data_IF_213322678071
#
_entry.id   IF_213322678071
#
_cell.length_a   1.000
_cell.length_b   1.000
_cell.length_c   1.000
_cell.angle_alpha   90.00
_cell.angle_beta   90.00
_cell.angle_gamma   90.00
#
_symmetry.space_group_name_H-M   'P 1'
#
loop_
_entity.id
_entity.type
_entity.pdbx_description
1 polymer ?
#
# COMPACT_ATOMS: atom_id res chain seq x y z
N UNK A 1 -21.16 8.31 -21.92
CA UNK A 1 -22.95 6.93 -20.39
C UNK A 1 -24.10 7.11 -20.97
N UNK A 2 -24.44 7.97 -21.35
CA UNK A 2 -26.29 8.15 -21.97
C UNK A 2 -26.32 6.63 -22.81
N UNK A 3 -24.97 6.67 -23.85
CA UNK A 3 -24.78 5.10 -24.45
C UNK A 3 -24.70 4.04 -23.60
N UNK A 4 -24.32 3.88 -22.61
CA UNK A 4 -24.33 2.74 -21.60
C UNK A 4 -25.62 2.56 -21.21
N UNK A 5 -26.01 3.31 -20.30
CA UNK A 5 -27.77 3.24 -19.99
C UNK A 5 -28.71 2.86 -20.96
N UNK A 6 -28.74 3.37 -22.53
CA UNK A 6 -29.53 2.85 -23.20
C UNK A 6 -28.49 1.47 -23.86
N UNK A 7 -27.82 1.41 -23.81
CA UNK A 7 -27.43 -0.26 -24.56
C UNK A 7 -27.72 -1.12 -23.62
N UNK A 8 -27.32 -1.34 -22.00
CA UNK A 8 -27.91 -1.79 -21.27
C UNK A 8 -29.31 -2.14 -20.67
N UNK A 9 -30.08 -1.32 -21.35
CA UNK A 9 -31.78 -1.19 -21.16
C UNK A 9 -32.14 -1.79 -22.37
N UNK A 10 -32.14 -1.33 -23.37
CA UNK A 10 -32.13 -2.33 -25.20
C UNK A 10 -31.20 -3.26 -25.04
N UNK A 11 -29.97 -3.75 -24.15
CA UNK A 11 -30.08 -5.59 -24.29
C UNK A 11 -30.75 -6.20 -23.53
N UNK A 12 -30.88 -5.78 -22.56
CA UNK A 12 -31.90 -6.74 -21.34
C UNK A 12 -33.57 -6.68 -22.12
N UNK A 13 -34.13 -5.75 -22.52
CA UNK A 13 -35.57 -5.41 -23.62
C UNK A 13 -35.42 -5.58 -24.42
N UNK A 14 -34.43 -5.89 -25.33
CA UNK A 14 -34.14 -6.98 -26.42
C UNK A 14 -34.31 -7.73 -26.09
N UNK A 15 -33.39 -8.73 -24.90
CA UNK A 15 -33.25 -10.01 -24.66
C UNK A 15 -34.52 -10.35 -24.03
N UNK A 16 -35.49 -9.61 -23.78
CA UNK A 16 -36.88 -10.02 -23.17
C UNK A 16 -38.00 -10.00 -24.17
N UNK A 17 -37.51 -9.06 -25.12
CA UNK A 17 -38.58 -9.15 -26.49
C UNK A 17 -38.39 -10.36 -27.19
N UNK A 18 -37.25 -10.45 -27.32
CA UNK A 18 -36.66 -12.05 -28.31
C UNK A 18 -37.33 -13.24 -27.55
N UNK A 19 -37.18 -13.05 -26.60
CA UNK A 19 -37.70 -14.33 -25.54
C UNK A 19 -39.45 -14.46 -25.47
N UNK A 20 -39.62 -13.41 -25.45
CA UNK A 20 -41.15 -13.32 -25.37
C UNK A 20 -41.98 -13.94 -26.70
N UNK A 21 -40.97 -13.18 -27.84
CA UNK A 21 -41.56 -13.86 -28.94
C UNK A 21 -40.90 -15.57 -29.72
N UNK A 22 -40.23 -15.62 -28.80
CA UNK A 22 -39.49 -17.35 -28.83
C UNK A 22 -40.76 -18.08 -28.45
N UNK A 23 -41.30 -17.69 -27.25
CA UNK A 23 -42.52 -18.36 -26.38
C UNK A 23 -43.74 -18.42 -26.92
N UNK A 24 -43.58 -17.16 -27.47
CA UNK A 24 -45.22 -17.55 -28.28
C UNK A 24 -45.35 -18.00 -29.51
N UNK A 25 -44.32 -18.15 -30.42
CA UNK A 25 -43.82 -18.79 -31.79
C UNK A 25 -43.82 -20.59 -30.66
N UNK A 26 -43.17 -20.45 -29.89
CA UNK A 26 -43.48 -21.81 -29.55
C UNK A 26 -45.02 -22.42 -29.14
N UNK A 27 -45.57 -21.35 -28.25
CA UNK A 27 -47.13 -21.96 -27.96
C UNK A 27 -47.83 -21.66 -29.55
N UNK A 28 -48.15 -21.20 -30.47
CA UNK A 28 -48.15 -21.80 -31.73
C UNK A 28 -48.29 -22.81 -32.49
N UNK A 29 -46.40 -23.00 -32.51
CA UNK A 29 -47.13 -24.29 -32.59
C UNK A 29 -47.14 -25.72 -32.00
N UNK A 30 -46.98 -25.59 -30.76
CA UNK A 30 -47.65 -26.60 -29.83
C UNK A 30 -49.21 -26.61 -30.10
N UNK A 31 -49.84 -25.63 -30.27
CA UNK A 31 -51.33 -25.43 -30.53
C UNK A 31 -51.77 -25.60 -31.96
N UNK A 32 -51.21 -25.83 -32.92
CA UNK A 32 -51.47 -25.33 -34.49
C UNK A 32 -51.32 -27.49 -34.43
N UNK A 33 -50.18 -28.06 -33.56
CA UNK A 33 -49.84 -29.54 -33.78
C UNK A 33 -51.03 -30.33 -33.09
N UNK A 34 -50.98 -29.57 -31.94
CA UNK A 34 -51.70 -30.49 -31.09
C UNK A 34 -53.52 -31.15 -31.34
N UNK A 35 -54.02 -29.76 -32.33
CA UNK A 35 -55.37 -29.59 -32.79
C UNK A 35 -55.06 -30.56 -34.02
N UNK A 36 -54.67 -30.93 -34.98
CA UNK A 36 -54.35 -31.46 -35.93
C UNK A 36 -54.38 -33.44 -35.48
N UNK A 37 -53.97 -33.82 -34.50
CA UNK A 37 -54.32 -35.27 -33.95
C UNK A 37 -55.22 -35.27 -33.53
N UNK A 38 -56.59 -34.39 -32.93
CA UNK A 38 -57.26 -34.27 -32.57
C UNK A 38 -58.98 -34.34 -33.59
N UNK A 39 -58.47 -34.09 -34.78
CA UNK A 39 -59.61 -33.61 -35.71
C UNK A 39 -59.41 -35.22 -36.75
N UNK A 40 -58.21 -35.66 -37.05
CA UNK A 40 -57.80 -36.92 -37.73
C UNK A 40 -58.77 -38.31 -37.00
N UNK A 41 -58.60 -37.82 -35.68
CA UNK A 41 -59.05 -38.69 -34.57
C UNK A 41 -60.48 -39.06 -34.74
N UNK A 42 -61.50 -37.95 -34.98
CA UNK A 42 -63.27 -38.12 -34.64
C UNK A 42 -63.62 -38.21 -36.15
N UNK A 43 -63.07 -38.55 -37.13
CA UNK A 43 -63.28 -38.91 -38.65
C UNK A 43 -63.94 -40.33 -38.61
N UNK A 44 -62.66 -40.76 -37.51
CA UNK A 44 -62.75 -42.47 -37.84
C UNK A 44 -63.92 -43.32 -36.83
N UNK A 45 -64.87 -42.26 -36.03
CA UNK A 45 -65.63 -42.95 -35.20
C UNK A 45 -67.05 -42.61 -35.51
N UNK A 46 -67.87 -42.35 -36.48
CA UNK A 46 -68.62 -42.56 -37.09
C UNK A 46 -68.88 -44.14 -37.96
N UNK A 47 -69.32 -44.97 -37.43
CA UNK A 47 -69.52 -46.24 -38.18
C UNK A 47 -70.87 -46.45 -39.42
N UNK A 48 -71.06 -45.43 -40.26
CA UNK A 48 -71.92 -45.61 -41.13
C UNK A 48 -71.68 -44.96 -42.55
N UNK A 49 -71.67 -45.84 -43.32
CA UNK A 49 -71.89 -45.62 -45.16
C UNK A 49 -72.70 -44.91 -45.74
N UNK A 50 -72.84 -44.04 -46.02
CA UNK A 50 -73.42 -43.11 -46.78
C UNK A 50 -72.75 -42.99 -48.14
N UNK A 51 -73.50 -42.79 -49.63
CA UNK A 51 -72.97 -42.80 -50.99
C UNK A 51 -71.80 -41.90 -50.89
N UNK A 52 -70.85 -42.08 -52.23
CA UNK A 52 -69.57 -41.38 -52.31
C UNK A 52 -69.73 -39.76 -52.51
N UNK A 53 -70.86 -39.40 -53.52
CA UNK A 53 -70.75 -37.96 -53.57
C UNK A 53 -71.17 -36.64 -52.48
N UNK A 54 -72.47 -37.48 -51.42
CA UNK A 54 -72.42 -36.71 -50.60
C UNK A 54 -71.78 -36.27 -49.56
N UNK A 55 -70.87 -37.21 -48.99
CA UNK A 55 -70.18 -37.16 -48.55
C UNK A 55 -68.89 -36.07 -48.75
N UNK A 56 -68.82 -36.07 -49.58
CA UNK A 56 -67.34 -35.01 -50.57
C UNK A 56 -67.78 -33.87 -50.08
N UNK A 57 -69.15 -33.67 -50.67
CA UNK A 57 -69.54 -32.02 -50.74
C UNK A 57 -70.07 -31.38 -49.09
N UNK A 58 -70.26 -32.79 -48.17
CA UNK A 58 -70.77 -31.83 -46.28
C UNK A 58 -69.12 -31.94 -46.17
N UNK A 59 -68.46 -33.27 -46.12
CA UNK A 59 -66.76 -32.75 -45.53
C UNK A 59 -66.47 -32.17 -46.09
N UNK A 60 -66.07 -31.46 -47.40
CA UNK A 60 -66.07 -29.87 -47.76
C UNK A 60 -66.74 -28.72 -47.13
N UNK A 61 -68.01 -28.54 -47.52
CA UNK A 61 -68.35 -27.74 -46.42
C UNK A 61 -68.20 -27.68 -45.37
N UNK A 62 -68.00 -28.87 -44.25
CA UNK A 62 -67.98 -28.87 -42.61
C UNK A 62 -66.21 -28.27 -42.80
N UNK A 63 -65.14 -28.72 -43.49
CA UNK A 63 -63.66 -27.97 -44.04
C UNK A 63 -63.76 -26.51 -44.05
N UNK A 64 -64.13 -26.43 -44.87
CA UNK A 64 -64.56 -24.89 -45.24
C UNK A 64 -65.12 -23.96 -44.11
N UNK A 65 -66.10 -24.14 -43.21
CA UNK A 65 -66.71 -23.65 -42.63
C UNK A 65 -66.00 -23.89 -41.02
N UNK A 66 -65.49 -24.90 -40.73
CA UNK A 66 -64.20 -25.19 -39.81
C UNK A 66 -62.66 -24.59 -40.23
N UNK A 67 -62.21 -24.32 -41.41
CA UNK A 67 -61.34 -23.34 -41.57
C UNK A 67 -61.63 -21.78 -41.53
N UNK A 68 -63.18 -21.63 -42.09
CA UNK A 68 -63.18 -20.00 -41.47
C UNK A 68 -63.55 -19.71 -39.90
N UNK A 69 -63.66 -20.89 -39.31
CA UNK A 69 -64.14 -20.57 -37.97
C UNK A 69 -62.25 -20.51 -37.19
N UNK A 70 -61.54 -21.37 -37.50
CA UNK A 70 -60.03 -21.48 -37.57
C UNK A 70 -59.42 -20.03 -37.77
N UNK A 71 -59.28 -19.86 -38.48
CA UNK A 71 -58.77 -18.01 -39.07
C UNK A 71 -58.87 -17.21 -38.39
N UNK A 72 -60.52 -17.00 -37.80
CA UNK A 72 -61.14 -15.95 -37.13
C UNK A 72 -60.54 -15.98 -35.41
N UNK A 73 -60.67 -17.53 -34.89
CA UNK A 73 -60.07 -17.86 -33.78
C UNK A 73 -58.49 -17.56 -33.77
N UNK A 74 -57.81 -18.02 -34.62
CA UNK A 74 -56.59 -17.91 -34.27
C UNK A 74 -56.28 -16.24 -34.65
N UNK A 75 -56.66 -15.66 -35.59
CA UNK A 75 -56.34 -14.25 -35.55
C UNK A 75 -56.65 -13.65 -34.55
N UNK A 76 -57.63 -13.56 -33.48
CA UNK A 76 -57.97 -13.14 -32.45
C UNK A 76 -57.01 -13.62 -31.34
N UNK A 77 -56.41 -15.03 -31.34
CA UNK A 77 -55.63 -14.61 -30.15
C UNK A 77 -54.46 -14.60 -30.13
N UNK A 78 -53.98 -14.47 -31.82
CA UNK A 78 -52.66 -13.64 -31.96
C UNK A 78 -52.59 -12.19 -31.91
N UNK A 79 -53.39 -11.57 -31.83
CA UNK A 79 -53.59 -10.14 -31.81
C UNK A 79 -54.25 -9.80 -30.43
N UNK A 80 -54.50 -10.60 -29.13
CA UNK A 80 -54.43 -10.75 -27.78
C UNK A 80 -53.05 -10.71 -26.94
N UNK A 81 -52.42 -11.66 -27.88
CA UNK A 81 -51.18 -12.15 -28.07
C UNK A 81 -50.13 -11.40 -28.10
N UNK A 82 -50.06 -10.89 -29.03
CA UNK A 82 -49.35 -9.48 -29.10
C UNK A 82 -49.31 -8.14 -29.16
N UNK A 83 -50.65 -8.09 -28.30
CA UNK A 83 -51.19 -6.64 -27.82
C UNK A 83 -50.46 -7.05 -25.93
N UNK A 84 -50.62 -8.23 -25.21
CA UNK A 84 -49.84 -8.34 -24.41
C UNK A 84 -48.34 -8.34 -23.98
N UNK A 85 -47.93 -8.93 -25.02
CA UNK A 85 -46.33 -9.26 -25.04
C UNK A 85 -46.09 -7.69 -25.61
N UNK A 86 -46.89 -6.63 -26.33
CA UNK A 86 -46.19 -5.20 -26.21
C UNK A 86 -46.01 -4.64 -25.28
N UNK A 87 -47.04 -4.75 -24.20
CA UNK A 87 -47.70 -4.11 -22.99
C UNK A 87 -46.36 -4.72 -22.17
N UNK A 88 -46.14 -5.49 -22.11
CA UNK A 88 -45.03 -6.24 -21.11
C UNK A 88 -43.61 -5.80 -21.55
N UNK A 89 -43.39 -6.08 -22.71
CA UNK A 89 -41.67 -5.40 -23.45
C UNK A 89 -41.95 -3.64 -22.99
N UNK A 90 -43.16 -2.59 -22.78
CA UNK A 90 -42.94 -1.41 -22.79
C UNK A 90 -42.35 -1.21 -21.20
N UNK A 91 -43.00 -2.24 -20.51
CA UNK A 91 -43.31 -2.34 -19.00
C UNK A 91 -41.94 -2.60 -18.79
N UNK A 92 -40.83 -3.55 -19.50
CA UNK A 92 -39.89 -4.16 -19.00
C UNK A 92 -38.54 -3.00 -19.62
N UNK A 93 -38.91 -2.10 -20.49
CA UNK A 93 -37.87 -1.46 -21.15
C UNK A 93 -38.25 -0.14 -19.59
N UNK A 94 -39.26 0.59 -19.45
CA UNK A 94 -39.17 1.24 -18.05
C UNK A 94 -38.85 1.05 -17.11
N UNK A 95 -38.73 -0.25 -16.75
CA UNK A 95 -38.29 -1.14 -15.36
C UNK A 95 -36.59 -0.91 -15.70
N UNK A 96 -36.17 -1.43 -16.56
CA UNK A 96 -34.73 -1.75 -16.95
C UNK A 96 -34.05 -0.25 -17.08
N UNK A 97 -34.78 0.92 -17.41
CA UNK A 97 -34.10 2.19 -17.73
C UNK A 97 -34.39 2.77 -16.13
N UNK A 98 -35.03 2.43 -15.41
CA UNK A 98 -34.92 3.22 -14.31
C UNK A 98 -33.98 1.73 -13.23
N UNK A 99 -33.99 1.11 -13.46
CA UNK A 99 -33.14 0.09 -12.87
C UNK A 99 -31.70 0.67 -12.92
N UNK A 100 -31.31 0.79 -14.65
CA UNK A 100 -30.11 0.81 -14.61
C UNK A 100 -29.94 2.60 -14.22
N UNK A 101 -30.65 3.41 -13.76
CA UNK A 101 -30.47 4.50 -13.48
C UNK A 101 -29.76 4.57 -12.19
N UNK A 102 -30.66 3.73 -11.48
CA UNK A 102 -30.56 3.55 -9.87
C UNK A 102 -28.56 2.85 -9.67
N UNK A 103 -28.77 2.02 -10.13
CA UNK A 103 -27.64 1.36 -10.24
C UNK A 103 -26.15 2.12 -10.22
N UNK A 104 -26.55 3.11 -11.67
CA UNK A 104 -25.17 3.72 -12.44
C UNK A 104 -25.21 5.10 -11.66
N UNK A 105 -26.11 5.47 -10.96
CA UNK A 105 -26.06 7.02 -10.20
C UNK A 105 -24.76 7.29 -9.29
N UNK A 106 -25.18 6.22 -8.32
CA UNK A 106 -23.51 6.32 -7.21
C UNK A 106 -22.33 6.23 -7.65
N UNK A 107 -21.83 5.46 -9.06
CA UNK A 107 -20.68 5.19 -9.43
C UNK A 107 -20.16 6.70 -10.24
N UNK A 108 -21.71 7.31 -10.82
CA UNK A 108 -21.43 8.38 -11.27
C UNK A 108 -20.52 9.64 -9.83
N UNK A 109 -21.32 9.95 -8.96
CA UNK A 109 -21.03 10.51 -7.84
C UNK A 109 -19.08 10.86 -7.31
N UNK A 110 -18.93 9.12 -7.15
CA UNK A 110 -18.12 8.74 -6.71
C UNK A 110 -16.60 9.22 -7.73
N UNK A 111 -16.80 9.00 -9.35
CA UNK A 111 -15.76 9.31 -10.19
C UNK A 111 -15.64 10.67 -10.52
N UNK A 112 -16.82 11.32 -9.98
CA UNK A 112 -16.54 12.76 -9.74
C UNK A 112 -16.15 13.35 -8.39
N UNK A 113 -16.15 12.47 -7.85
CA UNK A 113 -15.08 12.78 -6.18
C UNK A 113 -14.21 12.60 -6.56
N UNK A 114 -13.54 11.54 -7.03
CA UNK A 114 -12.06 10.94 -7.53
C UNK A 114 -11.38 11.76 -8.53
N UNK A 115 -12.77 12.12 -9.48
CA UNK A 115 -11.34 13.08 -10.11
C UNK A 115 -10.77 14.66 -9.58
N UNK A 116 -11.96 14.99 -8.51
CA UNK A 116 -11.42 16.10 -7.97
C UNK A 116 -10.32 15.82 -6.84
N UNK A 117 -9.86 14.55 -6.26
CA UNK A 117 -9.06 14.37 -5.21
C UNK A 117 -7.31 15.11 -6.09
N UNK A 118 -6.90 15.74 -5.13
CA UNK A 118 -5.42 16.58 -5.49
C UNK A 118 -5.14 16.49 -4.35
N UNK A 119 -3.88 16.27 -4.14
CA UNK A 119 -3.16 16.67 -3.30
C UNK A 119 -3.70 17.52 -1.75
N UNK A 120 -4.34 18.55 -2.76
CA UNK A 120 -5.13 19.73 -1.34
C UNK A 120 -5.93 19.68 -0.68
N UNK A 121 -6.53 18.78 -1.48
CA UNK A 121 -8.35 18.05 -1.56
C UNK A 121 -8.18 16.33 -0.49
N UNK A 122 -7.21 15.92 -0.55
CA UNK A 122 -6.91 14.52 -0.05
C UNK A 122 -7.94 14.55 1.12
N UNK A 123 -8.37 14.54 1.79
CA UNK A 123 -9.50 14.98 2.69
C UNK A 123 -11.13 14.88 2.74
N UNK A 124 -11.09 14.92 1.22
CA UNK A 124 -12.33 14.77 0.60
C UNK A 124 -12.54 13.17 0.69
N UNK A 125 -13.90 12.36 1.10
CA UNK A 125 -14.55 11.31 1.21
C UNK A 125 -15.28 11.28 -0.13
N UNK A 126 -14.87 9.31 -0.28
CA UNK A 126 -16.12 8.92 -1.12
C UNK A 126 -17.67 9.23 -0.34
N UNK A 127 -17.40 8.80 0.94
CA UNK A 127 -18.44 8.15 2.11
C UNK A 127 -19.79 8.06 1.04
N UNK A 128 -19.63 6.89 0.47
CA UNK A 128 -20.95 6.79 0.14
C UNK A 128 -22.02 5.88 0.98
N UNK A 129 -22.93 6.87 0.90
CA UNK A 129 -24.48 6.63 2.02
C UNK A 129 -25.09 4.83 1.47
N UNK A 130 -25.23 4.45 1.70
CA UNK A 130 -26.08 3.06 1.10
C UNK A 130 -26.07 1.96 1.89
N UNK A 131 -26.55 0.59 1.76
CA UNK A 131 -26.66 -0.52 1.67
C UNK A 131 -25.08 -1.10 1.58
N UNK A 132 -25.08 -2.38 2.20
CA UNK A 132 -24.01 -3.04 2.36
C UNK A 132 -23.67 -3.93 1.13
N UNK A 133 -23.38 -3.21 -0.21
CA UNK A 133 -23.27 -4.11 -1.30
C UNK A 133 -21.57 -3.82 -1.91
N UNK A 134 -21.51 -4.12 -3.14
CA UNK A 134 -20.37 -4.44 -3.90
C UNK A 134 -19.51 -2.81 -4.40
N UNK A 135 -20.70 -2.06 -4.04
CA UNK A 135 -20.06 -0.61 -4.33
C UNK A 135 -19.67 0.16 -3.08
N UNK A 136 -20.08 0.30 -1.97
CA UNK A 136 -20.35 0.29 -0.58
C UNK A 136 -18.30 -0.12 -0.43
N UNK A 137 -18.60 -1.31 -0.31
CA UNK A 137 -17.04 -2.00 -0.01
C UNK A 137 -16.12 -1.63 -0.93
N UNK A 138 -16.43 -1.04 -2.21
CA UNK A 138 -15.48 -0.17 -3.09
C UNK A 138 -14.98 0.86 -2.82
N UNK A 139 -16.32 1.80 -2.10
CA UNK A 139 -16.22 3.16 -1.27
C UNK A 139 -15.30 2.92 0.09
N UNK A 140 -15.20 1.75 0.57
CA UNK A 140 -14.64 1.66 2.20
C UNK A 140 -13.43 1.50 1.32
N UNK A 141 -12.96 1.15 0.97
CA UNK A 141 -11.90 0.57 0.39
C UNK A 141 -10.78 1.58 -0.43
N UNK A 142 -11.79 2.63 -1.05
CA UNK A 142 -10.98 4.05 -1.34
C UNK A 142 -10.74 4.78 -0.54
N UNK A 143 -11.29 4.90 0.39
CA UNK A 143 -11.92 5.88 1.26
C UNK A 143 -10.36 5.58 2.63
N UNK A 144 -10.38 4.22 2.57
CA UNK A 144 -8.95 3.62 3.62
C UNK A 144 -7.38 4.18 2.54
N UNK A 145 -7.74 3.58 1.38
CA UNK A 145 -6.45 3.99 0.85
C UNK A 145 -6.30 6.08 0.35
N UNK A 146 -7.22 6.75 0.37
CA UNK A 146 -6.90 7.71 0.47
C UNK A 146 -6.51 8.24 2.43
N UNK A 147 -7.47 7.70 3.41
CA UNK A 147 -6.77 8.12 4.67
C UNK A 147 -5.11 7.89 4.59
N UNK A 148 -4.28 6.64 3.94
CA UNK A 148 -3.00 6.51 4.29
C UNK A 148 -2.50 7.51 3.55
N UNK A 149 -2.79 8.23 2.23
CA UNK A 149 -2.57 9.13 1.61
C UNK A 149 -2.36 10.38 2.18
N UNK A 150 -3.44 10.90 2.97
CA UNK A 150 -3.48 11.44 3.79
C UNK A 150 -2.24 11.75 5.12
N UNK A 151 -2.42 10.68 5.56
CA UNK A 151 -1.53 10.48 6.73
C UNK A 151 0.42 10.26 6.13
N UNK A 152 0.43 10.01 5.22
CA UNK A 152 2.09 10.28 4.81
C UNK A 152 2.14 12.13 4.03
N UNK A 153 0.86 12.32 3.22
CA UNK A 153 1.19 13.49 2.86
C UNK A 153 1.41 14.96 4.03
N UNK A 154 0.37 14.53 4.96
CA UNK A 154 0.37 15.49 6.30
C UNK A 154 1.79 15.08 6.99
N UNK A 155 2.38 13.94 7.52
CA UNK A 155 3.77 13.50 7.81
C UNK A 155 4.89 14.47 6.64
N UNK A 156 4.96 14.39 5.70
CA UNK A 156 5.57 14.62 4.91
C UNK A 156 5.35 16.74 4.96
N UNK A 157 4.38 17.01 4.77
CA UNK A 157 4.12 18.41 5.15
C UNK A 157 4.75 19.36 6.42
N UNK A 158 4.17 18.03 8.01
CA UNK A 158 5.18 18.37 8.78
C UNK A 158 6.89 18.19 8.86
N UNK A 159 7.10 17.64 8.21
CA UNK A 159 8.68 17.41 8.06
C UNK A 159 9.18 18.11 7.28
N UNK A 160 8.38 19.00 5.83
CA UNK A 160 8.92 19.99 5.24
C UNK A 160 8.75 21.09 6.25
N UNK A 161 7.65 21.26 7.24
CA UNK A 161 7.79 22.68 7.78
C UNK A 161 9.02 22.80 9.04
N UNK A 162 9.18 21.44 9.99
CA UNK A 162 10.41 21.47 10.86
C UNK A 162 11.58 21.61 10.03
N UNK A 163 11.91 21.12 8.87
CA UNK A 163 13.18 21.23 8.62
C UNK A 163 13.55 22.59 8.29
N UNK A 164 12.46 23.80 7.57
CA UNK A 164 12.88 24.91 6.70
C UNK A 164 12.36 25.89 8.48
N UNK A 165 12.14 25.80 9.41
CA UNK A 165 12.38 26.56 11.00
C UNK A 165 13.59 25.69 11.41
N UNK A 166 14.08 24.81 11.65
CA UNK A 166 15.24 24.35 12.25
C UNK A 166 16.59 24.76 11.17
N UNK A 167 16.21 24.94 10.41
CA UNK A 167 17.63 25.59 9.27
C UNK A 167 17.76 27.24 9.20
N UNK A 168 16.40 27.54 9.45
CA UNK A 168 16.55 29.13 9.83
C UNK A 168 16.62 29.54 11.03
N UNK A 169 16.63 28.89 11.80
CA UNK A 169 17.07 29.40 13.29
C UNK A 169 18.63 30.03 13.24
N UNK A 170 19.61 28.56 12.95
CA UNK A 170 20.98 28.76 12.55
C UNK A 170 21.50 29.99 11.88
N UNK A 171 20.60 30.07 10.70
CA UNK A 171 20.83 31.11 9.97
C UNK A 171 20.44 32.95 10.39
N UNK A 172 19.40 32.74 11.66
CA UNK A 172 19.61 34.00 12.33
C UNK A 172 20.32 34.13 13.35
N UNK A 173 20.48 33.08 13.79
CA UNK A 173 22.01 33.22 14.90
C UNK A 173 23.16 33.62 13.63
N UNK A 174 23.84 33.07 13.28
CA UNK A 174 24.67 33.14 12.50
C UNK A 174 24.86 34.99 12.35
N UNK A 175 23.37 35.29 11.36
CA UNK A 175 22.96 36.68 11.24
C UNK A 175 23.07 37.65 12.72
N UNK A 176 22.98 37.60 13.55
CA UNK A 176 22.57 37.95 14.94
C UNK A 176 24.28 38.25 15.06
N UNK A 177 25.05 37.03 15.12
CA UNK A 177 26.66 36.98 15.76
C UNK A 177 27.45 38.18 14.35
N UNK A 178 26.99 38.31 13.68
CA UNK A 178 27.71 38.64 12.62
C UNK A 178 27.47 40.08 12.30
N UNK A 179 25.97 40.69 12.91
CA UNK A 179 25.81 42.12 13.36
C UNK A 179 26.72 42.64 14.56
N UNK A 180 26.43 41.71 15.52
CA UNK A 180 27.00 42.24 16.79
C UNK A 180 28.31 42.38 16.73
N UNK A 181 29.27 41.77 16.28
CA UNK A 181 30.49 42.62 15.55
C UNK A 181 31.31 43.56 15.01
N UNK A 182 29.87 43.31 13.82
CA UNK A 182 30.01 44.32 12.76
C UNK A 182 29.69 45.88 13.82
N UNK A 183 29.09 46.03 14.60
CA UNK A 183 28.46 46.83 15.36
C UNK A 183 29.39 47.50 16.44
N UNK A 184 30.42 46.81 17.26
CA UNK A 184 30.98 46.68 17.73
C UNK A 184 32.54 47.38 17.74
N UNK A 185 32.33 48.62 17.50
CA UNK A 185 33.62 49.40 16.64
C UNK A 185 35.40 48.86 17.72
N UNK A 186 34.86 48.64 18.81
CA UNK A 186 35.90 48.14 19.67
C UNK A 186 36.24 47.10 20.16
N UNK A 187 35.93 45.65 19.08
CA UNK A 187 36.18 44.44 19.17
C UNK A 187 37.90 44.48 18.80
N UNK A 188 38.36 43.82 19.90
CA UNK A 188 39.62 42.71 19.78
C UNK A 188 40.09 41.89 18.67
N UNK A 189 41.11 41.83 18.26
CA UNK A 189 41.57 40.47 17.61
C UNK A 189 40.97 39.05 18.25
N UNK A 190 41.38 38.87 19.38
CA UNK A 190 40.68 37.51 19.90
C UNK A 190 39.22 37.44 20.10
N UNK A 191 38.09 38.36 19.98
CA UNK A 191 37.19 38.52 20.21
C UNK A 191 36.36 38.29 18.59
N UNK A 192 37.33 38.22 17.47
CA UNK A 192 36.68 37.80 15.76
C UNK A 192 37.22 36.65 15.83
N UNK A 193 38.47 36.38 16.30
CA UNK A 193 38.47 34.65 16.26
C UNK A 193 37.62 33.60 16.96
N UNK A 194 37.33 34.31 18.04
CA UNK A 194 35.75 33.19 19.19
C UNK A 194 34.42 33.80 18.24
N UNK A 195 34.45 34.67 17.28
CA UNK A 195 33.31 34.57 16.82
C UNK A 195 33.85 33.56 15.32
N UNK A 196 34.56 33.76 14.90
CA UNK A 196 34.38 32.91 14.06
C UNK A 196 35.10 30.81 13.83
N UNK A 197 35.35 30.96 15.45
CA UNK A 197 35.35 29.73 16.08
C UNK A 197 33.54 29.24 16.18
N UNK A 198 32.92 29.97 16.26
CA UNK A 198 31.13 30.23 16.47
C UNK A 198 30.67 29.72 15.60
N UNK A 199 31.22 30.67 14.55
CA UNK A 199 30.50 30.26 13.04
C UNK A 199 30.83 29.25 12.40
N UNK A 200 32.08 29.07 12.73
CA UNK A 200 32.49 27.33 12.34
C UNK A 200 32.12 26.33 12.92
N UNK A 201 31.61 26.03 14.14
CA UNK A 201 30.78 25.55 14.33
C UNK A 201 29.30 24.98 14.18
N UNK A 202 28.44 26.55 14.01
CA UNK A 202 27.49 26.29 13.56
C UNK A 202 27.62 26.21 11.96
N UNK A 203 28.00 25.81 11.21
CA UNK A 203 28.00 25.64 9.90
C UNK A 203 28.23 24.26 10.14
N UNK A 204 29.06 23.16 10.95
CA UNK A 204 29.06 21.80 10.86
C UNK A 204 28.16 21.59 11.43
N UNK A 205 27.04 21.74 12.17
CA UNK A 205 25.86 21.76 12.97
C UNK A 205 25.28 21.87 11.69
N UNK A 206 24.56 22.89 10.31
CA UNK A 206 23.93 22.99 9.85
C UNK A 206 24.87 22.21 8.64
N UNK A 207 25.19 21.71 8.18
CA UNK A 207 26.10 20.37 7.24
C UNK A 207 25.07 18.93 7.90
N UNK A 208 25.78 18.99 8.91
CA UNK A 208 25.41 17.63 9.37
C UNK A 208 23.97 17.69 9.36
N UNK A 209 23.09 18.75 9.53
CA UNK A 209 21.86 18.19 9.30
C UNK A 209 20.92 18.03 8.67
N UNK A 210 21.87 18.96 6.90
CA UNK A 210 21.39 18.99 5.97
C UNK A 210 21.69 17.11 4.96
N UNK A 211 23.44 17.01 5.92
CA UNK A 211 23.21 15.52 5.24
C UNK A 211 22.20 13.92 6.26
N UNK A 212 21.85 14.84 6.83
CA UNK A 212 20.63 13.48 7.78
C UNK A 212 19.75 13.58 7.31
N UNK A 213 18.85 14.76 6.23
CA UNK A 213 18.14 15.37 5.75
C UNK A 213 18.37 14.54 4.41
N UNK A 214 19.37 14.33 4.05
CA UNK A 214 19.47 14.15 2.49
C UNK A 214 19.10 12.67 2.52
N UNK A 215 20.28 11.90 3.84
CA UNK A 215 20.09 10.35 4.34
C UNK A 215 18.13 9.86 4.47
N UNK A 216 17.66 10.85 4.68
CA UNK A 216 16.64 10.32 5.09
C UNK A 216 15.83 10.37 3.78
N UNK A 217 15.62 11.92 3.08
CA UNK A 217 15.57 11.40 1.92
C UNK A 217 15.53 10.73 0.76
N UNK A 218 16.84 9.93 0.83
CA UNK A 218 17.54 9.26 -0.29
C UNK A 218 16.79 7.96 0.48
N UNK A 219 16.75 7.78 1.64
CA UNK A 219 16.40 6.08 1.79
C UNK A 219 15.17 5.97 2.00
N UNK A 220 14.20 6.76 1.84
CA UNK A 220 12.87 6.57 1.46
C UNK A 220 12.56 6.15 -0.20
N UNK A 221 13.68 6.64 -0.81
CA UNK A 221 13.60 5.61 -2.18
C UNK A 221 14.06 3.90 -2.41
N UNK A 222 14.59 3.43 -1.53
CA UNK A 222 15.22 1.91 -1.22
C UNK A 222 16.43 2.57 -1.62
N UNK A 223 17.28 1.14 -1.88
CA UNK A 223 18.46 1.26 -1.76
C UNK A 223 19.25 0.90 -3.50
N UNK A 224 19.82 2.21 -3.79
CA UNK A 224 20.55 2.13 -5.10
C UNK A 224 21.50 0.90 -4.95
N UNK A 225 22.09 0.18 -4.06
CA UNK A 225 22.99 -0.49 -4.09
C UNK A 225 23.04 -1.48 -3.37
N UNK A 226 23.44 -3.26 -3.66
CA UNK A 226 23.41 -4.36 -2.72
C UNK A 226 24.45 -4.81 -2.41
N UNK A 227 25.18 -4.22 -1.79
CA UNK A 227 26.67 -4.93 -1.50
C UNK A 227 26.52 -6.02 -0.42
N UNK A 228 27.48 -6.72 0.22
CA UNK A 228 27.88 -7.94 1.05
C UNK A 228 28.20 -7.01 2.50
N UNK A 229 26.91 -6.50 3.69
CA UNK A 229 27.44 -6.34 4.73
C UNK A 229 27.76 -6.96 6.02
N UNK A 230 28.95 -6.46 6.11
CA UNK A 230 29.08 -7.41 7.48
C UNK A 230 29.19 -6.74 9.02
N UNK A 231 27.73 -6.55 9.40
CA UNK A 231 27.45 -5.94 10.95
C UNK A 231 28.44 -5.86 11.24
N UNK A 232 29.18 -6.96 12.23
CA UNK A 232 30.30 -6.89 12.96
C UNK A 232 31.12 -5.81 12.66
N UNK A 233 32.29 -6.00 11.42
CA UNK A 233 33.24 -5.14 10.83
C UNK A 233 32.73 -3.74 11.11
N UNK A 234 31.30 -2.97 10.54
CA UNK A 234 30.91 -1.73 10.50
C UNK A 234 30.89 -1.45 11.95
N UNK A 235 30.35 -1.95 12.91
CA UNK A 235 29.80 -1.91 13.98
C UNK A 235 31.28 -2.02 15.04
N UNK A 236 31.96 -2.88 14.66
CA UNK A 236 33.31 -2.51 15.48
C UNK A 236 34.35 -0.87 15.24
N UNK A 237 34.02 -0.68 13.68
CA UNK A 237 34.71 0.58 13.43
C UNK A 237 33.87 1.46 13.74
N UNK A 238 32.86 1.51 13.82
CA UNK A 238 31.80 2.86 14.46
C UNK A 238 32.05 2.99 16.24
N UNK A 239 32.13 2.05 16.63
CA UNK A 239 32.01 1.98 17.88
C UNK A 239 33.69 2.51 18.06
N UNK A 240 34.72 2.03 17.55
CA UNK A 240 35.98 2.37 17.57
C UNK A 240 35.77 4.30 17.67
N UNK A 241 35.01 5.22 16.71
CA UNK A 241 35.41 6.06 16.31
C UNK A 241 34.73 6.69 17.70
N UNK A 242 33.11 6.53 18.38
CA UNK A 242 32.60 6.87 19.31
C UNK A 242 33.23 7.03 20.64
N UNK A 243 34.33 6.22 20.65
CA UNK A 243 35.14 6.05 22.01
C UNK A 243 35.40 7.24 22.57
N UNK A 244 35.83 8.44 22.11
CA UNK A 244 36.56 9.41 22.54
C UNK A 244 35.39 10.01 23.11
N UNK A 245 34.45 10.48 22.12
CA UNK A 245 32.95 10.94 22.54
C UNK A 245 32.26 10.46 23.59
N UNK A 246 32.08 9.32 23.65
CA UNK A 246 31.29 8.73 24.76
C UNK A 246 32.08 8.84 26.41
N UNK A 247 33.55 8.79 26.08
CA UNK A 247 34.44 9.11 27.34
C UNK A 247 34.27 10.90 28.27
N UNK A 248 34.21 11.51 26.85
CA UNK A 248 34.28 12.93 27.17
C UNK A 248 32.47 13.14 27.98
N UNK A 249 31.71 12.32 27.52
CA UNK A 249 30.00 12.63 28.14
C UNK A 249 30.31 11.78 29.07
N UNK A 250 31.03 11.40 30.40
CA UNK A 250 31.04 9.99 31.01
C UNK A 250 30.39 8.92 30.85
N UNK A 251 30.23 8.49 29.68
CA UNK A 251 29.57 7.36 29.30
C UNK A 251 30.30 5.99 28.98
N UNK A 252 30.18 4.67 29.54
CA UNK A 252 31.20 3.50 28.97
C UNK A 252 30.20 2.62 27.87
N UNK A 253 31.10 2.85 27.29
CA UNK A 253 30.84 2.14 25.72
C UNK A 253 31.19 0.66 25.69
N UNK A 254 30.17 -0.05 25.63
CA UNK A 254 30.78 -2.11 25.46
C UNK A 254 30.80 -2.20 24.11
N UNK A 255 31.45 -2.89 23.89
CA UNK A 255 30.70 -3.88 22.29
C UNK A 255 30.83 -5.28 22.53
N UNK A 256 29.97 -6.18 22.32
CA UNK A 256 29.85 -7.87 21.39
C UNK A 256 29.36 -7.71 20.09
N UNK A 257 30.34 -8.27 19.71
CA UNK A 257 30.22 -8.50 18.16
C UNK A 257 30.97 -9.97 17.64
N UNK A 258 29.93 -10.69 17.44
CA UNK A 258 29.48 -12.22 16.63
C UNK A 258 29.26 -11.63 15.08
N UNK A 259 30.12 -12.61 14.11
CA UNK A 259 29.95 -12.12 12.72
C UNK A 259 28.27 -12.63 12.61
N UNK A 260 27.63 -11.29 11.53
CA UNK A 260 26.29 -11.13 10.79
C UNK A 260 26.73 -10.32 9.78
N UNK A 261 25.71 -11.72 8.14
CA UNK A 261 25.73 -10.90 7.66
C UNK A 261 24.84 -10.49 6.38
N UNK A 262 24.84 -9.40 6.14
CA UNK A 262 23.26 -9.28 5.31
C UNK A 262 23.44 -8.74 3.80
N UNK A 263 23.16 -8.42 2.80
CA UNK A 263 22.96 -7.65 1.41
C UNK A 263 22.34 -6.35 1.69
N UNK A 264 23.23 -4.89 1.39
CA UNK A 264 22.47 -3.78 1.00
C UNK A 264 23.52 -2.72 0.95
N UNK A 265 23.61 -1.42 1.59
CA UNK A 265 24.71 -0.31 1.94
C UNK A 265 25.21 -0.28 2.79
N UNK A 266 26.37 -0.61 2.49
CA UNK A 266 27.57 -0.34 3.52
C UNK A 266 27.65 1.19 4.30
N UNK A 267 27.34 1.83 3.63
CA UNK A 267 27.42 3.63 4.14
C UNK A 267 26.47 3.49 4.91
N UNK A 268 25.00 2.85 4.31
CA UNK A 268 23.60 3.39 5.16
C UNK A 268 23.86 2.59 6.63
N UNK A 269 24.63 1.33 6.75
CA UNK A 269 24.28 0.64 7.75
C UNK A 269 25.40 1.57 8.59
N UNK A 270 26.57 1.68 8.20
CA UNK A 270 27.19 2.20 8.46
C UNK A 270 26.68 4.19 9.49
N UNK A 271 25.82 4.63 8.43
CA UNK A 271 25.07 5.61 9.30
C UNK A 271 24.31 5.21 10.35
N UNK A 272 23.34 4.52 10.01
CA UNK A 272 22.33 3.25 10.82
C UNK A 272 23.26 3.27 12.65
N UNK A 273 24.41 2.66 12.35
CA UNK A 273 24.84 2.69 13.93
C UNK A 273 25.30 3.48 14.39
N UNK A 274 26.24 4.33 13.72
CA UNK A 274 26.40 5.96 13.94
C UNK A 274 25.35 6.27 14.75
N UNK A 275 24.42 6.81 13.96
CA UNK A 275 22.47 7.55 14.94
C UNK A 275 22.83 6.86 15.85
N UNK A 276 22.19 5.08 15.75
CA UNK A 276 22.29 4.71 17.45
C UNK A 276 23.05 4.93 18.43
N UNK A 277 24.22 4.52 18.25
CA UNK A 277 25.46 4.78 19.13
C UNK A 277 25.21 6.74 19.65
N UNK A 278 25.29 7.50 18.72
CA UNK A 278 25.10 8.83 19.34
C UNK A 278 23.82 9.18 19.94
N UNK A 279 22.68 9.02 19.76
CA UNK A 279 21.29 8.65 20.36
C UNK A 279 21.85 8.08 21.92
N UNK A 280 22.07 6.38 21.86
CA UNK A 280 22.00 6.45 23.13
C UNK A 280 23.30 6.65 23.90
N UNK A 281 24.48 7.46 23.76
CA UNK A 281 24.93 8.59 24.05
C UNK A 281 24.38 9.69 24.94
N UNK A 282 23.55 10.53 23.92
CA UNK A 282 23.44 11.75 24.11
C UNK A 282 22.38 11.58 25.29
N UNK A 283 21.76 10.11 24.96
CA UNK A 283 20.09 10.18 26.09
C UNK A 283 20.86 9.00 27.28
N UNK A 284 22.23 9.19 27.16
CA UNK A 284 22.56 8.51 28.97
C UNK A 284 22.51 9.34 29.84
N UNK A 285 22.67 8.69 30.77
CA UNK A 285 22.78 9.44 32.31
C UNK A 285 24.56 9.86 32.49
N UNK A 286 24.72 10.30 33.49
CA UNK A 286 25.99 10.30 33.88
C UNK A 286 26.95 9.34 34.45
N UNK A 287 28.10 8.53 34.06
CA UNK A 287 28.24 7.54 34.82
C UNK A 287 27.87 6.09 33.77
N UNK A 288 26.93 6.45 33.07
CA UNK A 288 26.03 4.91 32.33
C UNK A 288 26.97 4.23 31.40
N UNK A 289 26.36 3.59 30.97
CA UNK A 289 26.77 2.72 30.05
C UNK A 289 25.78 2.46 28.65
N UNK A 290 26.93 2.34 27.43
CA UNK A 290 26.17 1.99 26.30
C UNK A 290 26.49 0.51 25.58
N UNK A 291 25.87 -0.56 25.47
CA UNK A 291 26.24 -1.83 25.05
C UNK A 291 25.75 -1.77 23.55
N UNK A 292 26.74 -2.13 23.10
CA UNK A 292 26.48 -2.24 21.66
C UNK A 292 26.60 -4.12 20.86
N UNK A 293 25.52 -4.54 20.66
CA UNK A 293 25.99 -5.95 20.19
C UNK A 293 25.95 -6.32 18.67
N UNK A 294 26.27 -7.49 18.12
CA UNK A 294 26.23 -8.02 16.76
C UNK A 294 25.83 -9.19 16.88
N UNK A 295 24.92 -10.20 15.94
CA UNK A 295 25.22 -11.54 15.84
C UNK A 295 24.19 -12.16 14.93
N UNK A 296 23.91 -13.44 15.12
CA UNK A 296 22.40 -13.98 14.58
C UNK A 296 21.33 -14.28 15.29
N UNK A 297 20.32 -14.05 14.96
CA UNK A 297 19.20 -15.07 16.17
C UNK A 297 18.14 -15.31 14.86
N UNK A 298 17.22 -16.50 15.16
CA UNK A 298 16.68 -17.16 14.13
C UNK A 298 16.87 -17.22 12.50
N UNK A 299 18.54 -17.04 12.37
CA UNK A 299 19.18 -16.92 11.44
C UNK A 299 19.07 -15.77 10.61
N UNK A 300 18.73 -15.10 11.23
CA UNK A 300 18.93 -13.10 10.78
C UNK A 300 19.46 -12.61 11.12
N UNK A 301 20.48 -11.70 10.83
CA UNK A 301 21.54 -10.93 11.30
C UNK A 301 21.06 -9.76 11.90
N UNK A 302 21.22 -9.32 13.54
CA UNK A 302 20.49 -8.19 13.88
C UNK A 302 21.77 -7.46 14.59
N UNK A 303 21.48 -6.42 15.00
CA UNK A 303 21.93 -5.36 15.67
C UNK A 303 21.18 -4.53 16.65
N UNK A 304 21.86 -4.79 17.97
CA UNK A 304 21.26 -4.36 19.19
C UNK A 304 22.20 -3.24 19.71
N UNK A 305 21.13 -2.01 20.14
CA UNK A 305 21.95 -0.73 20.95
C UNK A 305 21.18 -0.73 22.25
N UNK A 306 21.69 -0.93 23.33
CA UNK A 306 21.05 -0.52 25.05
C UNK A 306 21.96 0.59 25.57
N UNK A 307 21.33 1.30 25.93
CA UNK A 307 21.69 2.50 27.11
C UNK A 307 20.76 2.49 28.51
N UNK A 308 21.94 3.19 28.98
CA UNK A 308 21.48 2.99 31.19
C UNK A 308 20.48 4.55 31.15
N UNK A 309 20.09 5.14 29.84
CA UNK A 309 19.44 6.66 30.28
C UNK A 309 18.22 6.27 31.03
N UNK A 310 17.70 7.60 31.14
CA UNK A 310 15.98 7.57 31.61
C UNK A 310 15.40 7.08 31.39
N UNK A 311 14.26 6.24 32.25
CA UNK A 311 13.08 5.35 31.79
C UNK A 311 12.15 5.80 30.83
N UNK A 312 12.08 5.51 29.81
CA UNK A 312 10.79 5.95 28.72
C UNK A 312 9.85 4.91 28.11
N UNK A 313 8.47 6.12 28.79
CA UNK A 313 7.38 4.57 28.71
C UNK A 313 6.72 4.27 27.50
N UNK A 314 6.67 3.13 27.40
CA UNK A 314 6.22 2.01 26.43
C UNK A 314 5.33 3.28 25.01
N UNK A 315 4.57 3.49 25.69
CA UNK A 315 3.76 4.00 24.95
C UNK A 315 4.18 5.55 23.90
N UNK A 316 5.32 5.62 24.32
CA UNK A 316 5.83 7.27 23.67
C UNK A 316 7.23 6.41 22.51
N UNK A 317 7.50 5.04 23.02
CA UNK A 317 8.43 4.40 21.62
C UNK A 317 8.57 4.47 20.40
N UNK A 318 7.06 4.55 19.67
CA UNK A 318 6.89 4.71 18.30
C UNK A 318 7.13 6.14 17.88
N UNK A 319 6.05 6.75 19.08
CA UNK A 319 6.93 8.29 18.37
C UNK A 319 8.27 8.95 17.82
N UNK A 320 9.33 8.06 18.91
CA UNK A 320 10.65 8.75 18.71
C UNK A 320 11.07 8.43 17.57
N UNK A 321 10.68 7.26 16.99
CA UNK A 321 11.10 7.19 15.12
C UNK A 321 10.37 8.31 14.38
N UNK A 322 9.50 9.33 14.92
CA UNK A 322 8.95 10.57 13.83
C UNK A 322 10.32 11.38 13.71
N UNK A 323 10.55 12.10 13.07
CA UNK A 323 11.50 13.26 12.30
C UNK A 323 11.37 14.50 13.27
N UNK A 324 12.22 14.70 13.73
CA UNK A 324 11.90 16.01 14.98
C UNK A 324 11.45 15.78 16.21
N UNK A 325 11.37 14.52 16.69
CA UNK A 325 10.60 14.19 17.40
C UNK A 325 11.51 14.40 18.96
N UNK A 326 11.14 14.95 20.16
CA UNK A 326 12.17 14.93 21.39
C UNK A 326 11.55 14.72 22.45
N UNK A 327 11.62 13.99 23.33
CA UNK A 327 10.90 13.45 25.19
C UNK A 327 10.43 14.62 25.53
N UNK A 328 11.91 15.38 25.94
CA UNK A 328 11.81 16.44 26.63
C UNK A 328 12.38 17.77 26.04
N UNK A 329 11.85 18.99 25.60
CA UNK A 329 12.23 20.36 25.18
C UNK A 329 13.20 20.55 26.03
N UNK A 330 12.91 20.50 27.36
CA UNK A 330 13.65 21.45 28.43
C UNK A 330 15.39 21.19 28.63
N UNK A 331 15.67 20.00 27.83
CA UNK A 331 17.15 19.65 28.27
C UNK A 331 18.06 19.58 27.39
N UNK A 332 18.30 20.53 26.59
CA UNK A 332 19.08 20.26 24.99
C UNK A 332 20.64 19.91 25.22
N UNK A 333 20.85 18.88 25.38
CA UNK A 333 22.04 18.70 24.64
C UNK A 333 22.49 19.08 23.10
N UNK A 334 23.31 20.16 23.36
CA UNK A 334 23.66 20.75 21.87
C UNK A 334 23.54 19.60 20.75
N UNK A 335 22.72 19.74 19.65
CA UNK A 335 23.48 19.42 18.39
C UNK A 335 22.57 18.11 17.48
N UNK A 336 21.46 17.61 18.59
CA UNK A 336 20.41 16.67 18.34
C UNK A 336 18.98 17.17 17.61
N UNK A 337 18.93 17.00 16.80
CA UNK A 337 17.68 17.73 15.88
C UNK A 337 16.84 16.95 15.55
N UNK A 338 16.43 15.52 16.77
CA UNK A 338 15.47 14.31 17.15
C UNK A 338 15.28 13.86 15.73
N UNK A 339 16.50 13.64 14.42
CA UNK A 339 16.08 12.93 12.96
C UNK A 339 17.08 12.04 13.09
N UNK A 340 17.99 11.35 14.40
CA UNK A 340 18.92 10.17 14.19
C UNK A 340 17.83 9.12 14.22
N UNK A 341 16.73 8.43 15.32
CA UNK A 341 15.60 7.48 14.70
C UNK A 341 15.25 7.45 13.57
N UNK A 342 14.53 8.62 13.10
CA UNK A 342 13.64 8.54 11.62
C UNK A 342 14.58 8.34 10.80
N UNK A 343 16.19 8.69 10.82
CA UNK A 343 17.18 8.32 9.68
C UNK A 343 17.54 6.21 9.67
N UNK A 344 17.60 6.37 10.80
CA UNK A 344 17.54 4.45 11.70
C UNK A 344 16.40 3.57 10.80
N UNK A 345 15.11 4.28 10.92
CA UNK A 345 13.85 3.51 10.55
C UNK A 345 13.91 3.61 8.87
N UNK A 346 13.99 4.70 8.28
CA UNK A 346 14.27 4.70 7.09
C UNK A 346 15.41 4.08 6.20
N UNK A 347 16.66 3.90 6.81
CA UNK A 347 17.79 2.94 6.52
C UNK A 347 17.19 1.69 6.63
N UNK A 348 16.78 1.18 7.55
CA UNK A 348 16.21 0.26 7.87
C UNK A 348 15.04 -0.50 7.02
N UNK A 349 14.02 0.42 6.40
CA UNK A 349 13.24 0.22 5.36
C UNK A 349 13.83 0.13 3.95
N UNK A 350 14.69 1.05 3.79
CA UNK A 350 15.34 1.00 2.70
C UNK A 350 16.03 -0.54 2.61
N UNK A 351 16.57 -1.10 3.18
CA UNK A 351 17.08 -2.55 3.69
C UNK A 351 16.26 -3.88 4.30
N UNK A 352 14.86 -3.82 3.69
CA UNK A 352 13.87 -4.33 4.26
C UNK A 352 14.18 -5.23 5.67
N UNK A 353 14.87 -4.54 6.81
CA UNK A 353 15.28 -4.66 8.32
C UNK A 353 13.94 -3.95 8.84
N UNK A 354 13.43 -4.93 10.07
CA UNK A 354 13.05 -4.15 11.24
C UNK A 354 13.69 -3.66 11.93
N UNK A 355 12.88 -2.63 12.77
CA UNK A 355 13.28 -2.26 14.18
C UNK A 355 12.59 -1.90 15.10
N UNK A 356 12.75 -2.14 16.33
CA UNK A 356 11.86 -2.71 17.43
C UNK A 356 12.41 -1.87 18.35
N UNK A 357 11.81 -1.17 19.21
CA UNK A 357 12.17 -0.07 20.69
C UNK A 357 11.52 -0.99 21.69
N UNK A 358 12.53 -0.97 22.78
CA UNK A 358 11.78 -1.48 24.19
C UNK A 358 12.52 -0.71 25.04
N UNK A 359 11.39 -0.06 26.10
CA UNK A 359 12.88 0.44 27.29
C UNK A 359 13.94 -0.92 27.98
N UNK A 360 14.73 -0.03 28.24
CA UNK A 360 16.21 -0.67 28.53
C UNK A 360 16.10 -1.58 29.81
N UNK A 361 16.61 -2.63 30.27
CA UNK A 361 16.59 -3.18 31.65
C UNK A 361 16.90 -2.47 32.80
N UNK A 362 17.85 -1.96 32.39
CA UNK A 362 18.62 -1.06 33.55
C UNK A 362 18.36 0.46 33.51
N UNK A 363 17.05 0.96 33.16
CA UNK A 363 16.90 2.29 32.47
C UNK A 363 17.16 2.65 30.77
N UNK A 364 16.92 3.72 30.65
CA UNK A 364 17.03 3.85 28.86
C UNK A 364 16.29 3.32 27.56
N UNK A 365 16.77 2.83 26.68
CA UNK A 365 16.27 2.37 25.36
C UNK A 365 16.78 1.05 24.91
N UNK A 366 16.34 0.39 24.71
CA UNK A 366 16.81 -1.12 23.59
C UNK A 366 16.39 -1.15 22.42
N UNK A 367 17.63 -0.39 21.13
CA UNK A 367 16.55 -0.53 20.17
C UNK A 367 17.39 -1.65 19.78
N UNK A 368 16.81 -2.67 18.45
CA UNK A 368 16.86 -3.88 17.78
C UNK A 368 16.40 -3.65 16.21
N UNK A 369 17.67 -3.98 15.44
CA UNK A 369 17.46 -4.12 13.91
C UNK A 369 17.84 -5.42 13.46
N UNK A 370 16.71 -6.08 12.91
CA UNK A 370 16.98 -7.33 12.10
C UNK A 370 17.22 -6.74 10.87
N UNK A 371 18.34 -7.50 10.34
CA UNK A 371 17.83 -7.41 8.85
C UNK A 371 17.82 -8.71 7.92
N UNK A 372 17.16 -9.01 6.99
CA UNK A 372 16.82 -10.17 6.18
C UNK A 372 18.56 -10.80 6.31
N UNK A 373 18.26 -12.31 6.02
CA UNK A 373 19.35 -13.16 6.05
C UNK A 373 19.94 -12.81 4.70
N UNK A 374 21.07 -12.89 5.08
CA UNK A 374 22.14 -12.80 3.62
C UNK A 374 22.16 -14.44 2.97
N UNK A 375 22.23 -14.54 1.99
CA UNK A 375 22.25 -16.42 1.36
C UNK A 375 23.79 -16.86 1.89
N UNK A 376 23.74 -17.52 2.87
CA UNK A 376 25.19 -17.99 3.38
C UNK A 376 26.04 -18.45 2.36
N UNK A 377 26.90 -17.96 2.48
CA UNK A 377 28.36 -18.24 1.57
C UNK A 377 29.02 -18.93 2.54
N UNK A 378 28.32 -20.72 2.83
CA UNK A 378 29.34 -21.77 2.94
C UNK A 378 28.63 -22.43 1.54
N UNK A 379 29.81 -21.90 0.91
CA UNK A 379 30.72 -23.28 -0.42
C UNK A 379 31.21 -22.36 -1.43
N UNK A 380 32.05 -22.13 -1.48
CA UNK A 380 33.61 -21.43 -2.73
C UNK A 380 34.65 -21.27 -2.16
N UNK A 381 35.74 -21.21 -1.21
CA UNK A 381 36.71 -21.23 -0.40
C UNK A 381 37.03 -22.53 -0.03
N UNK A 382 36.15 -23.70 0.13
CA UNK A 382 36.86 -25.34 0.04
C UNK A 382 36.90 -25.70 -1.44
N UNK A 383 36.51 -25.52 -2.52
CA UNK A 383 36.91 -26.37 -3.64
C UNK A 383 38.26 -25.41 -4.12
N UNK A 384 38.82 -24.85 -3.62
CA UNK A 384 39.89 -24.20 -4.28
C UNK A 384 41.64 -24.87 -3.50
N UNK A 385 41.41 -25.60 -2.68
CA UNK A 385 42.31 -26.14 -2.07
C UNK A 385 42.04 -28.17 -1.74
N UNK A 386 42.30 -28.94 -3.11
CA UNK A 386 42.43 -30.01 -3.41
C UNK A 386 43.67 -29.98 -3.83
N UNK A 387 44.19 -30.64 -3.03
CA UNK A 387 46.77 -31.29 -3.30
C UNK A 387 46.50 -32.36 -4.37
N UNK A 388 46.68 -32.21 -4.90
CA UNK A 388 47.10 -32.75 -6.75
C UNK A 388 47.88 -34.39 -5.19
N UNK A 389 47.21 -35.34 -4.92
CA UNK A 389 47.85 -36.68 -4.95
C UNK A 389 48.70 -37.81 -6.04
N UNK A 390 49.75 -37.16 -6.29
CA UNK A 390 50.56 -38.42 -7.24
C UNK A 390 50.09 -39.51 -6.53
N UNK A 391 49.77 -41.03 -7.27
CA UNK A 391 49.55 -42.08 -6.79
C UNK A 391 50.87 -42.52 -7.00
N UNK A 392 51.25 -43.51 -5.83
CA UNK A 392 52.46 -43.59 -5.62
C UNK A 392 52.49 -45.58 -5.85
N UNK A 393 52.73 -46.19 -6.81
CA UNK A 393 52.20 -47.57 -7.39
C UNK A 393 53.96 -47.83 -7.63
N UNK A 394 54.04 -48.69 -6.25
CA UNK A 394 55.24 -49.56 -6.90
C UNK A 394 55.21 -51.25 -7.84
N UNK A 395 55.62 -51.34 -8.16
CA UNK A 395 55.95 -52.49 -8.62
C UNK A 395 57.43 -52.71 -9.62
N UNK A 396 58.47 -53.77 -8.64
CA UNK A 396 59.26 -54.64 -9.36
C UNK A 396 60.18 -54.70 -10.84
N UNK A 397 60.72 -55.38 -10.86
CA UNK A 397 62.00 -55.53 -11.65
C UNK A 397 63.62 -55.47 -11.53
#
# INVERSE_FOLDING_TARGET
MSRVRTRLTLLYTGLFVVSGATLLTIVYLLVSRGRQLFVVRNLSSSGETPPPDFFEDLTAHAAEVARQDRDAQLHSLLVYSAVALAIVAVLALVLGWLMAGRILRPLRTMTGTIQRISAHNVHDRLAATGPRDELKDLSDTVDGLLQRLEGALDGHRRFVANAAHELRTPLTVEHALIEEMLTDRTATLPQYRSLFERLLDLRQQQAAMLESLLTLAGSERGLDRHDHVELSAITERTVAAYRATARNSGVRLRRRTDPAWSTGDPALVERLVANLIDNAVAYNVDGGEVDVTTGVRDGRPVLTVTNTGEPIPAEKLDALFEPFQRLDRTGGRAGHHGLGLSIVRAIAVAHAATVDASPGPAGGLRIEVTFPGGESHRSKSEARSEPDRAPTGAASS
#
